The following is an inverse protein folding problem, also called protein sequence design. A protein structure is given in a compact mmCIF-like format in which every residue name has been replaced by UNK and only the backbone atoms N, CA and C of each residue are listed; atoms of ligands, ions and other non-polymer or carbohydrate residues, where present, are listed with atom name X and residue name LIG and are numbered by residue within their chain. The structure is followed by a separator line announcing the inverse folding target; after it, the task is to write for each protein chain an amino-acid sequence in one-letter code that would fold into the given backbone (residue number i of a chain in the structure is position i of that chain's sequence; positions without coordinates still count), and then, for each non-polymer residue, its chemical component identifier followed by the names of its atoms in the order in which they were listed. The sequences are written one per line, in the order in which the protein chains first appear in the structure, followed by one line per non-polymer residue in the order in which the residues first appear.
data_IF_031335716417
#
_entry.id   IF_031335716417
#
_cell.length_a   1.000
_cell.length_b   1.000
_cell.length_c   1.000
_cell.angle_alpha   90.00
_cell.angle_beta   90.00
_cell.angle_gamma   90.00
#
_symmetry.space_group_name_H-M   'P 1'
#
loop_
_entity.id
_entity.type
_entity.pdbx_description
1 polymer ?
#
# COMPACT_ATOMS: atom_id res chain seq x y z
N UNK A 1 0.97 -4.57 17.91
CA UNK A 1 1.71 -3.55 16.70
C UNK A 1 1.34 -4.89 15.37
N UNK A 2 0.85 -4.74 14.45
CA UNK A 2 1.35 -5.94 13.24
C UNK A 2 2.81 -5.38 12.27
N UNK A 3 3.57 -5.93 12.33
CA UNK A 3 4.83 -5.61 11.68
C UNK A 3 4.45 -5.21 10.58
N UNK A 4 4.62 -4.97 9.29
CA UNK A 4 5.20 -4.83 8.39
C UNK A 4 5.57 -5.90 7.61
N UNK A 5 4.95 -6.96 6.75
CA UNK A 5 5.85 -8.29 6.24
C UNK A 5 6.04 -7.25 5.05
N UNK A 6 7.00 -6.87 4.79
CA UNK A 6 7.99 -6.41 3.51
C UNK A 6 8.50 -7.13 2.46
N UNK A 7 8.83 -8.17 3.11
CA UNK A 7 9.33 -8.95 2.58
C UNK A 7 8.86 -10.86 2.48
N UNK A 8 9.09 -11.35 1.66
CA UNK A 8 8.81 -13.29 1.57
C UNK A 8 10.12 -13.83 1.00
N UNK A 9 10.40 -14.87 1.85
CA UNK A 9 11.60 -15.61 1.74
C UNK A 9 10.68 -16.41 0.62
N UNK A 10 11.74 -17.46 -0.15
CA UNK A 10 11.06 -18.76 -0.75
C UNK A 10 12.12 -19.32 -1.21
N UNK A 11 12.46 -20.66 -1.53
CA UNK A 11 13.56 -21.13 -2.32
C UNK A 11 13.45 -21.48 -3.93
N UNK A 12 13.95 -21.51 -4.38
CA UNK A 12 14.01 -21.98 -5.79
C UNK A 12 13.58 -23.35 -6.50
N UNK A 13 13.54 -23.88 -7.67
CA UNK A 13 12.78 -24.92 -7.83
C UNK A 13 13.71 -25.87 -7.39
N UNK A 14 14.98 -26.24 -6.96
CA UNK A 14 16.43 -26.67 -6.86
C UNK A 14 16.31 -27.22 -5.27
N UNK A 15 15.36 -25.84 -4.78
CA UNK A 15 15.37 -25.98 -2.77
C UNK A 15 16.97 -25.89 -2.21
N UNK A 16 17.80 -25.56 -3.09
CA UNK A 16 18.80 -24.86 -2.59
C UNK A 16 19.49 -23.48 -2.69
N UNK A 17 18.63 -22.54 -3.61
CA UNK A 17 19.07 -21.84 -3.60
C UNK A 17 17.65 -20.85 -2.87
N UNK A 18 17.57 -19.68 -2.21
CA UNK A 18 16.97 -18.77 -1.02
C UNK A 18 16.83 -17.82 -2.25
N UNK A 19 15.33 -17.25 -2.41
CA UNK A 19 14.54 -16.26 -3.36
C UNK A 19 14.13 -15.74 -1.98
N UNK A 20 14.27 -13.99 -2.24
CA UNK A 20 13.44 -13.12 -1.56
C UNK A 20 12.45 -12.41 -2.85
N UNK A 21 11.30 -11.53 -2.66
CA UNK A 21 10.67 -10.57 -2.87
C UNK A 21 10.23 -9.96 -2.07
N UNK A 22 9.90 -8.61 -2.48
CA UNK A 22 9.07 -7.43 -1.76
C UNK A 22 7.55 -8.05 -1.76
N UNK A 23 6.93 -7.50 -1.51
CA UNK A 23 5.36 -7.98 -1.01
C UNK A 23 4.43 -7.18 -1.48
N UNK A 24 4.96 -5.60 -1.46
CA UNK A 24 4.21 -4.31 -2.18
C UNK A 24 4.72 -3.19 -2.47
N UNK A 25 4.67 -2.56 -3.49
CA UNK A 25 5.31 -1.06 -3.87
C UNK A 25 5.97 -1.36 -5.01
N UNK A 26 5.57 -2.36 -6.00
CA UNK A 26 6.45 -2.28 -7.31
C UNK A 26 5.79 -1.01 -7.93
N UNK A 27 7.00 -1.23 -8.89
CA UNK A 27 7.11 0.16 -10.07
C UNK A 27 7.63 -0.53 -11.37
N UNK A 28 7.72 -1.39 -11.40
CA UNK A 28 8.22 -2.22 -12.97
C UNK A 28 7.24 -3.23 -13.31
N UNK A 29 7.03 -2.39 -14.71
CA UNK A 29 5.81 -3.56 -15.05
C UNK A 29 5.90 -4.85 -15.29
N UNK A 30 7.25 -5.34 -15.29
CA UNK A 30 7.29 -7.12 -15.32
C UNK A 30 6.64 -7.55 -14.22
N UNK A 31 5.94 -7.37 -13.05
CA UNK A 31 5.64 -7.68 -12.05
C UNK A 31 3.94 -8.06 -12.25
N UNK A 32 3.80 -9.39 -11.92
CA UNK A 32 3.02 -9.77 -12.21
C UNK A 32 1.70 -10.00 -11.24
N UNK A 33 1.32 -8.50 -10.58
CA UNK A 33 0.62 -8.60 -9.56
C UNK A 33 -0.45 -9.16 -8.97
N UNK A 34 -0.99 -9.72 -10.16
CA UNK A 34 -1.95 -10.65 -10.08
C UNK A 34 -2.11 -12.04 -9.43
N UNK A 35 -0.43 -12.87 -9.38
CA UNK A 35 0.34 -13.69 -8.31
C UNK A 35 0.65 -13.16 -7.35
N UNK A 36 0.77 -12.02 -7.07
CA UNK A 36 0.88 -11.44 -5.83
C UNK A 36 -0.07 -11.12 -4.97
N UNK A 37 -1.27 -10.54 -5.03
CA UNK A 37 -2.45 -10.12 -4.15
C UNK A 37 -3.40 -10.85 -4.79
N UNK A 38 -4.89 -10.56 -3.98
CA UNK A 38 -6.02 -11.10 -3.83
C UNK A 38 -6.74 -9.94 -4.11
N UNK A 39 -7.31 -10.27 -5.86
CA UNK A 39 -8.42 -9.04 -5.68
C UNK A 39 -9.67 -8.80 -4.88
N UNK A 40 -9.84 -7.64 -4.26
CA UNK A 40 -11.20 -7.81 -3.68
C UNK A 40 -12.78 -7.97 -5.16
N UNK A 41 -13.42 -8.76 -4.10
CA UNK A 41 -14.70 -9.60 -5.13
C UNK A 41 -16.04 -8.61 -4.84
N UNK A 42 -15.80 -8.07 -3.55
CA UNK A 42 -17.00 -6.84 -2.78
C UNK A 42 -16.49 -5.48 -2.91
N UNK A 43 -16.90 -4.64 -2.71
CA UNK A 43 -16.60 -3.08 -1.71
C UNK A 43 -16.13 -3.44 -0.23
N UNK A 44 -15.13 -3.01 -0.05
CA UNK A 44 -15.35 -3.29 1.42
C UNK A 44 -16.25 -2.52 2.14
N UNK A 45 -17.53 -2.06 2.64
CA UNK A 45 -18.56 -1.63 2.83
C UNK A 45 -18.38 -1.37 4.02
N UNK A 46 -17.62 -2.37 4.77
CA UNK A 46 -17.66 -1.71 6.75
C UNK A 46 -16.41 -1.75 7.08
N UNK A 47 -15.06 -1.68 5.87
CA UNK A 47 -13.65 -1.60 6.37
C UNK A 47 -13.35 0.11 5.83
N UNK A 48 -13.11 0.99 6.46
CA UNK A 48 -12.31 2.25 6.20
C UNK A 48 -11.22 1.74 5.89
N UNK A 49 -10.71 2.41 4.70
CA UNK A 49 -9.46 2.02 4.13
C UNK A 49 -8.76 3.83 4.29
N UNK A 50 -7.13 3.78 4.53
CA UNK A 50 -7.12 5.56 5.03
C UNK A 50 -5.85 5.56 3.91
N UNK A 51 -5.63 6.53 3.33
CA UNK A 51 -4.58 7.01 2.22
C UNK A 51 -3.75 8.19 3.22
N UNK A 52 -2.26 8.07 3.88
CA UNK A 52 -1.50 8.85 4.18
C UNK A 52 -0.86 9.71 2.99
N UNK A 53 -1.22 10.91 2.89
CA UNK A 53 -0.62 12.16 2.17
C UNK A 53 -0.27 12.99 2.65
N UNK A 54 0.58 14.10 2.23
CA UNK A 54 0.86 15.35 2.42
C UNK A 54 0.11 16.41 2.39
N UNK A 55 -0.38 17.44 3.30
CA UNK A 55 -0.98 18.22 3.54
C UNK A 55 -1.69 19.31 1.77
N UNK A 56 -0.09 19.65 1.14
CA UNK A 56 0.43 19.99 0.05
C UNK A 56 -0.62 19.30 -1.30
N UNK A 57 -0.73 18.22 -0.95
CA UNK A 57 -1.18 17.20 -2.10
C UNK A 57 -3.02 17.53 -2.10
N UNK A 58 -3.32 18.01 -0.93
CA UNK A 58 -5.19 17.65 -0.66
C UNK A 58 -5.39 18.19 -1.89
N UNK A 59 -5.28 19.46 -2.19
CA UNK A 59 -6.25 19.94 -3.11
C UNK A 59 -5.93 19.13 -4.69
N UNK A 60 -5.11 18.71 -4.75
CA UNK A 60 -5.01 18.07 -5.84
C UNK A 60 -5.69 16.51 -5.88
N UNK A 61 -5.51 15.90 -4.68
CA UNK A 61 -6.25 14.64 -4.47
C UNK A 61 -7.65 14.73 -4.14
N UNK A 62 -8.07 16.00 -3.70
CA UNK A 62 -9.18 16.48 -3.84
C UNK A 62 -9.95 16.64 -5.37
N UNK A 63 -9.43 17.41 -6.38
CA UNK A 63 -10.40 17.47 -7.20
C UNK A 63 -10.14 16.44 -8.66
N UNK A 64 -8.72 15.94 -8.26
CA UNK A 64 -8.15 14.75 -9.39
C UNK A 64 -8.31 13.31 -8.90
N UNK A 65 -8.42 13.01 -7.76
CA UNK A 65 -8.35 11.84 -7.00
C UNK A 65 -7.13 10.96 -6.49
N UNK A 66 -7.46 10.06 -6.14
CA UNK A 66 -5.71 9.32 -6.16
C UNK A 66 -4.83 9.63 -7.29
N UNK A 67 -3.59 9.50 -7.03
CA UNK A 67 -3.01 8.89 -8.33
C UNK A 67 -2.02 7.64 -7.83
N UNK A 68 -1.47 6.58 -8.67
CA UNK A 68 -0.82 5.73 -8.22
C UNK A 68 1.04 5.81 -8.53
N UNK A 69 0.67 7.24 -9.18
CA UNK A 69 2.32 7.74 -9.25
C UNK A 69 3.06 6.82 -10.74
N UNK A 70 4.18 6.47 -9.80
CA UNK A 70 4.93 5.46 -10.42
C UNK A 70 4.63 4.05 -9.97
N UNK A 71 3.82 3.71 -9.34
CA UNK A 71 4.01 2.55 -8.53
C UNK A 71 2.57 2.06 -9.09
N UNK A 72 2.57 0.72 -8.95
CA UNK A 72 1.79 -0.14 -9.80
C UNK A 72 0.61 -0.01 -9.66
N UNK A 73 0.17 0.41 -8.18
CA UNK A 73 -0.99 0.11 -7.13
C UNK A 73 -0.88 1.37 -6.14
N UNK A 74 -2.19 1.87 -5.90
CA UNK A 74 -1.96 2.67 -4.83
C UNK A 74 -2.63 2.01 -3.54
N UNK A 75 -1.62 2.35 -2.44
CA UNK A 75 -1.47 1.72 -1.07
C UNK A 75 -2.29 2.29 -0.07
N UNK A 76 -2.99 1.47 0.31
CA UNK A 76 -4.16 2.17 1.85
C UNK A 76 -3.58 1.25 2.88
N UNK A 77 -3.74 1.57 4.06
CA UNK A 77 -3.88 1.15 5.40
C UNK A 77 -5.06 1.01 5.73
N UNK A 78 -5.05 -0.39 7.14
CA UNK A 78 -6.31 -0.42 7.18
C UNK A 78 -6.88 -0.01 8.52
N UNK A 79 -6.17 1.04 9.28
CA UNK A 79 -6.37 2.12 10.33
C UNK A 79 -5.84 3.45 10.22
N UNK A 80 -5.81 4.92 10.98
CA UNK A 80 -5.50 5.65 11.11
C UNK A 80 -4.16 5.73 12.35
N UNK A 81 -3.40 6.17 11.35
CA UNK A 81 -1.89 5.98 12.72
C UNK A 81 -1.90 7.02 13.63
N UNK A 82 -2.50 6.95 15.06
CA UNK A 82 -2.34 8.12 15.96
C UNK A 82 -0.61 8.52 16.53
N UNK A 83 -0.88 9.82 16.71
CA UNK A 83 0.24 10.32 16.80
C UNK A 83 1.51 9.39 18.10
N UNK A 84 2.91 9.59 18.06
CA UNK A 84 3.60 8.69 18.39
C UNK A 84 4.57 7.63 17.58
N UNK A 85 3.41 6.93 16.92
CA UNK A 85 3.75 5.70 15.83
C UNK A 85 4.32 5.92 14.51
N UNK A 86 5.19 5.29 14.28
CA UNK A 86 6.43 5.76 12.92
C UNK A 86 5.49 5.43 12.04
N UNK A 87 4.95 6.48 11.06
CA UNK A 87 4.53 6.78 9.64
C UNK A 87 5.19 5.66 8.83
N UNK A 88 4.55 4.78 8.40
CA UNK A 88 5.15 3.92 7.37
C UNK A 88 4.02 3.97 6.06
N UNK A 89 4.01 5.74 5.67
CA UNK A 89 3.37 5.90 4.37
C UNK A 89 3.06 7.66 4.07
N UNK A 90 4.59 7.94 3.99
CA UNK A 90 4.41 9.50 4.20
C UNK A 90 4.86 9.96 5.35
N UNK A 91 5.89 9.99 5.82
CA UNK A 91 6.48 10.48 7.18
C UNK A 91 6.11 12.08 6.81
N UNK A 92 5.08 12.74 7.36
CA UNK A 92 4.68 14.31 8.10
C UNK A 92 3.94 14.35 7.42
N UNK A 93 2.55 15.70 8.34
CA UNK A 93 1.57 16.24 7.94
C UNK A 93 0.11 15.20 6.74
N UNK A 94 -0.47 14.86 7.96
CA UNK A 94 -1.47 13.93 7.45
C UNK A 94 -2.53 15.05 6.56
N UNK A 95 -2.83 15.34 6.00
CA UNK A 95 -4.52 15.20 5.07
C UNK A 95 -5.18 13.77 4.97
N UNK A 96 -6.24 14.14 5.58
CA UNK A 96 -6.87 12.59 6.04
C UNK A 96 -8.17 12.42 4.70
N UNK A 97 -7.61 11.58 3.73
CA UNK A 97 -8.74 11.13 2.69
C UNK A 97 -9.07 9.67 2.79
N UNK A 98 -10.09 10.02 3.88
CA UNK A 98 -11.05 8.65 3.85
C UNK A 98 -12.10 8.60 2.73
N UNK A 99 -11.56 7.37 2.10
CA UNK A 99 -12.40 6.68 1.40
C UNK A 99 -13.12 5.36 0.99
N UNK A 100 -14.20 5.67 1.57
CA UNK A 100 -15.24 4.73 1.11
C UNK A 100 -15.02 3.87 -0.10
N UNK A 101 -14.32 2.36 0.09
CA UNK A 101 -14.39 1.73 -0.85
C UNK A 101 -15.74 1.02 -1.55
#
# INVERSE_FOLDING_TARGET
MMQKQRFTLTRNESGHGKLIRANQGHSMQLVQDDQLLIPLKMPISSRQCVHGTYLKFWDRIWNFGLSKMTRNHIHFAEKEVMDDQVLTMGSSFTSRAIMSC
#
